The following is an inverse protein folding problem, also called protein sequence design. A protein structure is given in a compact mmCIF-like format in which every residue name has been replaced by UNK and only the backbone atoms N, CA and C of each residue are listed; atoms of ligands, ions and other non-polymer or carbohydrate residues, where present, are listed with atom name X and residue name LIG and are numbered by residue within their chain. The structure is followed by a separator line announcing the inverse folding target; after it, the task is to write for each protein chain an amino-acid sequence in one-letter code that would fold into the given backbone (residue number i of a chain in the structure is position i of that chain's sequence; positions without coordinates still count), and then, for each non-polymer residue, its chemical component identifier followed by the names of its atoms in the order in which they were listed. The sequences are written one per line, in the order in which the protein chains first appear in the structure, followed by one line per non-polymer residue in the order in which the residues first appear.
data_IF_883159444919
#
_entry.id   IF_883159444919
#
_cell.length_a   1.000
_cell.length_b   1.000
_cell.length_c   1.000
_cell.angle_alpha   90.00
_cell.angle_beta   90.00
_cell.angle_gamma   90.00
#
_symmetry.space_group_name_H-M   'P 1'
#
loop_
_entity.id
_entity.type
_entity.pdbx_description
1 polymer ?
#
# COMPACT_ATOMS: atom_id res chain seq x y z
N UNK A 1 -22.89 7.52 -18.30
CA UNK A 1 -22.65 7.20 -18.17
C UNK A 1 -21.09 6.69 -18.27
N UNK A 2 -20.32 7.70 -19.43
CA UNK A 2 -18.88 8.33 -19.75
C UNK A 2 -18.24 8.18 -18.40
N UNK A 3 -18.88 9.39 -17.69
CA UNK A 3 -18.28 10.23 -16.19
C UNK A 3 -18.21 9.41 -15.47
N UNK A 4 -18.97 8.04 -15.45
CA UNK A 4 -18.84 6.85 -13.88
C UNK A 4 -17.71 5.92 -14.46
N UNK A 5 -17.37 5.53 -16.02
CA UNK A 5 -16.65 4.59 -16.26
C UNK A 5 -15.35 5.56 -15.89
N UNK A 6 -14.99 7.00 -16.49
CA UNK A 6 -13.64 7.57 -16.13
C UNK A 6 -13.53 7.34 -14.39
N UNK A 7 -14.39 7.77 -13.47
CA UNK A 7 -14.36 7.89 -12.14
C UNK A 7 -13.97 6.44 -11.89
N UNK A 8 -14.45 5.12 -12.43
CA UNK A 8 -14.26 4.16 -12.10
C UNK A 8 -12.75 3.40 -12.62
N UNK A 9 -12.15 3.69 -13.48
CA UNK A 9 -10.93 3.85 -13.77
C UNK A 9 -10.11 4.26 -13.13
N UNK A 10 -10.08 5.79 -13.07
CA UNK A 10 -9.28 6.86 -12.25
C UNK A 10 -8.89 5.79 -10.53
N UNK A 11 -10.08 5.60 -10.12
CA UNK A 11 -9.96 4.64 -9.04
C UNK A 11 -9.11 3.34 -9.11
N UNK A 12 -9.79 2.98 -9.97
CA UNK A 12 -8.89 1.15 -10.18
C UNK A 12 -7.55 1.65 -10.40
N UNK A 13 -7.10 2.45 -11.19
CA UNK A 13 -5.35 3.27 -11.51
C UNK A 13 -5.17 3.50 -9.91
N UNK A 14 -5.85 4.36 -9.46
CA UNK A 14 -5.16 5.02 -8.02
C UNK A 14 -4.86 3.66 -7.32
N UNK A 15 -5.89 2.65 -6.76
CA UNK A 15 -5.61 1.52 -6.07
C UNK A 15 -4.58 0.49 -6.26
N UNK A 16 -4.27 0.14 -7.76
CA UNK A 16 -3.27 -0.48 -8.11
C UNK A 16 -1.67 0.31 -7.97
N UNK A 17 -1.71 1.70 -8.11
CA UNK A 17 -0.43 1.91 -7.70
C UNK A 17 -0.37 2.01 -6.33
N UNK A 18 -1.42 2.45 -5.32
CA UNK A 18 -0.95 1.84 -4.19
C UNK A 18 -0.63 0.68 -3.34
N UNK A 19 -1.34 -0.05 -4.22
CA UNK A 19 -1.03 -1.98 -3.88
C UNK A 19 0.50 -1.86 -4.46
N UNK A 20 1.06 -1.38 -5.63
CA UNK A 20 2.72 -1.44 -6.05
C UNK A 20 3.47 -1.03 -5.34
N UNK A 21 2.95 0.38 -4.66
CA UNK A 21 3.79 0.98 -3.92
C UNK A 21 4.48 0.57 -2.23
N UNK A 22 3.38 0.19 -1.92
CA UNK A 22 3.34 -0.56 -0.68
C UNK A 22 3.73 -2.06 -1.20
N UNK A 23 3.71 -2.89 -1.77
CA UNK A 23 4.25 -4.37 -1.97
C UNK A 23 5.76 -3.63 -2.23
N UNK A 24 6.07 -3.11 -3.03
CA UNK A 24 7.41 -2.72 -3.20
C UNK A 24 8.22 -1.89 -1.96
N UNK A 25 7.79 -1.23 -1.16
CA UNK A 25 7.51 -0.85 0.32
C UNK A 25 8.01 -1.88 1.07
N UNK A 26 7.02 -3.08 0.94
CA UNK A 26 7.41 -4.26 1.87
C UNK A 26 8.54 -5.00 1.06
N UNK A 27 9.09 -5.05 -0.24
CA UNK A 27 9.95 -5.95 -0.19
C UNK A 27 11.37 -4.95 0.13
N UNK A 28 11.28 -3.87 0.31
CA UNK A 28 12.77 -3.11 0.69
C UNK A 28 12.74 -3.41 2.47
N UNK A 29 11.96 -3.67 3.17
CA UNK A 29 11.86 -3.83 4.33
C UNK A 29 11.97 -5.26 4.98
N UNK A 30 11.45 -6.27 3.86
CA UNK A 30 11.27 -7.62 4.11
C UNK A 30 11.70 -8.44 2.70
N UNK A 31 12.37 -9.67 2.57
CA UNK A 31 13.03 -10.09 1.61
C UNK A 31 11.85 -11.30 1.14
N UNK A 32 10.52 -11.23 1.66
CA UNK A 32 9.33 -11.96 1.44
C UNK A 32 8.97 -11.62 0.28
N UNK A 33 8.71 -12.44 -1.14
CA UNK A 33 7.61 -12.29 -1.86
C UNK A 33 6.42 -11.88 -1.82
N UNK A 34 5.85 -13.02 -1.15
CA UNK A 34 4.36 -13.66 -0.89
C UNK A 34 4.00 -12.45 0.56
N UNK A 35 4.89 -12.27 1.55
CA UNK A 35 4.34 -10.61 2.41
C UNK A 35 4.47 -9.58 1.75
N UNK A 36 5.14 -9.18 0.88
CA UNK A 36 5.22 -8.13 0.22
C UNK A 36 3.69 -8.01 -0.90
N UNK A 37 3.54 -9.13 -1.33
CA UNK A 37 2.03 -9.03 -2.26
C UNK A 37 0.92 -9.11 -1.56
N UNK A 38 1.35 -9.83 0.16
CA UNK A 38 0.05 -9.90 0.50
C UNK A 38 0.06 -8.16 1.54
N UNK A 39 0.77 -7.37 1.81
CA UNK A 39 1.00 -5.90 2.09
C UNK A 39 0.32 -5.17 1.05
N UNK A 40 0.98 -5.40 0.15
CA UNK A 40 0.15 -4.55 -1.07
C UNK A 40 -1.77 -5.11 -1.36
N UNK A 41 -2.07 -6.03 -1.05
CA UNK A 41 -3.17 -6.49 -0.97
C UNK A 41 -4.12 -5.97 -0.24
N UNK A 42 -3.29 -5.57 0.91
CA UNK A 42 -4.17 -5.38 2.55
C UNK A 42 -3.14 -3.47 2.45
N UNK A 43 -2.85 -2.98 1.72
CA UNK A 43 -1.76 -1.43 1.61
C UNK A 43 -2.97 -0.68 2.72
N UNK A 44 -3.90 -0.50 2.85
CA UNK A 44 -4.26 0.45 4.13
C UNK A 44 -4.04 0.13 5.43
N UNK A 45 -3.79 -1.52 5.55
CA UNK A 45 -3.95 -2.39 7.12
C UNK A 45 -2.05 -2.16 7.29
N UNK A 46 -1.79 -2.02 5.83
CA UNK A 46 0.00 -2.35 6.35
C UNK A 46 0.81 -0.68 6.53
N UNK A 47 0.27 0.39 5.60
CA UNK A 47 0.23 1.90 5.70
C UNK A 47 -0.25 2.13 7.12
N UNK A 48 -1.06 1.87 8.03
CA UNK A 48 -1.68 1.76 9.07
C UNK A 48 -0.34 1.98 10.15
N UNK A 49 0.02 0.06 9.92
CA UNK A 49 0.55 -0.32 11.06
C UNK A 49 2.28 0.34 10.72
N UNK A 50 2.68 0.56 9.79
CA UNK A 50 4.04 1.28 9.42
C UNK A 50 3.77 2.24 10.21
N UNK A 51 2.87 3.68 9.72
CA UNK A 51 2.24 4.83 10.68
C UNK A 51 2.41 4.72 12.44
N UNK A 52 1.79 3.84 12.88
CA UNK A 52 1.75 3.71 13.97
C UNK A 52 3.30 3.22 14.78
N UNK A 53 4.07 2.20 14.12
CA UNK A 53 5.54 2.24 14.29
C UNK A 53 6.42 3.14 13.98
N UNK A 54 6.56 3.58 13.12
CA UNK A 54 7.23 4.74 12.73
C UNK A 54 7.16 6.33 13.37
N UNK A 55 5.85 6.65 13.94
CA UNK A 55 5.53 7.53 14.64
C UNK A 55 6.24 7.58 16.18
N UNK A 56 7.44 6.53 16.32
CA UNK A 56 7.98 6.60 17.29
C UNK A 56 9.48 6.10 17.60
N UNK A 57 10.19 6.91 16.56
CA UNK A 57 11.39 7.00 15.95
C UNK A 57 12.91 6.63 17.17
N UNK A 58 11.92 7.78 18.60
CA UNK A 58 12.92 8.89 19.37
C UNK A 58 12.59 8.29 20.26
N UNK A 59 11.82 7.36 20.99
CA UNK A 59 11.49 7.03 22.44
C UNK A 59 12.18 5.99 22.97
N UNK A 60 13.41 6.21 22.88
CA UNK A 60 14.38 5.72 24.29
C UNK A 60 14.18 5.04 24.95
#
# INVERSE_FOLDING_TARGET
MTVALVVAALATISLVALMALTSSGQRRRSPGLAVALMAGLFFPVTWTVWYLRDEHPYRS
#
